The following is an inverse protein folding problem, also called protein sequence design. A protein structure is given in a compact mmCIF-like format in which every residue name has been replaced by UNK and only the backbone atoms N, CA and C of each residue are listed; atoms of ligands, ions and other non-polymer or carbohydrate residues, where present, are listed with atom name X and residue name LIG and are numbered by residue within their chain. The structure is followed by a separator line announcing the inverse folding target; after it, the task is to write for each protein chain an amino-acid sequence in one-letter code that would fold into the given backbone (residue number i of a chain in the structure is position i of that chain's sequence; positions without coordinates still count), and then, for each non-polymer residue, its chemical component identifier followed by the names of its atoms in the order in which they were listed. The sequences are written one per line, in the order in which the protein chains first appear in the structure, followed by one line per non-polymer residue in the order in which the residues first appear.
data_IF_412518154942
#
_entry.id   IF_412518154942
#
_cell.length_a   1.000
_cell.length_b   1.000
_cell.length_c   1.000
_cell.angle_alpha   90.00
_cell.angle_beta   90.00
_cell.angle_gamma   90.00
#
_symmetry.space_group_name_H-M   'P 1'
#
loop_
_entity.id
_entity.type
_entity.pdbx_description
1 polymer ?
#
# COMPACT_ATOMS: atom_id res chain seq x y z
N UNK A 1 -4.20 -32.86 -18.33
CA UNK A 1 -4.41 -31.87 -19.23
C UNK A 1 -3.19 -31.22 -17.58
N UNK A 2 -2.07 -31.03 -18.35
CA UNK A 2 -1.26 -29.71 -17.32
C UNK A 2 -1.81 -28.44 -17.76
N UNK A 3 -2.43 -27.51 -16.69
CA UNK A 3 -2.62 -26.20 -17.04
C UNK A 3 -1.48 -25.74 -16.26
N UNK A 4 -1.00 -25.34 -18.10
CA UNK A 4 0.22 -24.37 -17.37
C UNK A 4 0.29 -22.82 -16.89
N UNK A 5 0.86 -22.79 -15.70
CA UNK A 5 0.15 -21.98 -15.00
C UNK A 5 1.42 -20.27 -15.44
N UNK A 6 0.33 -19.71 -15.94
CA UNK A 6 0.86 -18.66 -16.78
C UNK A 6 1.48 -17.37 -15.41
N UNK A 7 2.11 -17.11 -15.29
CA UNK A 7 2.99 -16.17 -13.97
C UNK A 7 3.25 -15.07 -14.94
N UNK A 8 2.74 -13.90 -13.72
CA UNK A 8 3.26 -12.65 -14.13
C UNK A 8 4.74 -12.34 -14.38
N UNK A 9 5.59 -11.65 -15.20
CA UNK A 9 6.85 -11.18 -15.22
C UNK A 9 7.58 -9.24 -15.19
N UNK A 10 7.89 -9.03 -14.01
CA UNK A 10 8.28 -7.86 -13.80
C UNK A 10 9.06 -7.53 -14.80
N UNK A 11 9.45 -6.93 -15.40
CA UNK A 11 11.12 -6.25 -16.80
C UNK A 11 12.04 -6.02 -15.49
N UNK A 12 13.30 -6.53 -15.44
CA UNK A 12 14.08 -6.69 -14.74
C UNK A 12 14.72 -4.82 -15.18
N UNK A 13 14.50 -4.23 -14.66
CA UNK A 13 15.25 -2.52 -14.66
C UNK A 13 15.97 -2.79 -13.19
N UNK A 14 17.69 -2.80 -13.76
CA UNK A 14 18.55 -2.68 -12.52
C UNK A 14 18.31 -1.59 -11.28
N UNK A 15 18.57 -1.39 -10.37
CA UNK A 15 18.48 -0.48 -9.01
C UNK A 15 20.03 -0.03 -9.90
N UNK A 16 19.75 1.51 -9.92
CA UNK A 16 21.02 2.40 -9.31
C UNK A 16 21.17 2.23 -8.27
N UNK A 17 23.09 1.86 -8.08
CA UNK A 17 23.76 1.63 -6.91
C UNK A 17 23.48 2.96 -6.27
N UNK A 18 22.53 2.77 -4.86
CA UNK A 18 23.36 4.03 -3.81
C UNK A 18 23.98 3.22 -2.69
N UNK A 19 25.05 3.89 -1.99
CA UNK A 19 26.08 3.24 -1.16
C UNK A 19 25.62 3.38 0.13
N UNK A 20 26.24 2.42 0.74
CA UNK A 20 25.83 2.10 2.04
C UNK A 20 25.32 2.82 3.72
N UNK A 21 24.89 3.09 4.63
CA UNK A 21 25.11 3.33 5.64
C UNK A 21 24.12 3.05 6.58
N UNK A 22 24.58 1.69 7.25
CA UNK A 22 24.13 1.12 8.02
C UNK A 22 23.13 1.23 9.33
N UNK A 23 21.99 0.17 9.93
CA UNK A 23 21.87 -0.37 11.29
C UNK A 23 20.30 0.32 11.37
N UNK A 24 19.33 -0.02 12.20
CA UNK A 24 19.00 -1.67 11.99
C UNK A 24 17.34 -1.55 12.46
N UNK A 25 16.50 -2.90 11.75
CA UNK A 25 15.45 -3.48 12.19
C UNK A 25 14.33 -2.65 12.28
N UNK A 26 13.05 -3.98 12.17
CA UNK A 26 11.49 -3.61 12.35
C UNK A 26 11.13 -3.19 11.59
N UNK A 27 9.17 -3.51 11.57
CA UNK A 27 8.33 -4.02 10.05
C UNK A 27 7.10 -3.26 9.86
N UNK A 28 6.32 -3.59 8.78
CA UNK A 28 5.23 -3.93 8.64
C UNK A 28 5.27 -4.77 6.83
N UNK A 29 3.97 -4.42 6.08
CA UNK A 29 3.66 -5.57 4.80
C UNK A 29 2.68 -4.66 3.42
N UNK A 30 2.83 -4.66 2.43
CA UNK A 30 2.44 -4.58 1.24
C UNK A 30 3.35 -3.75 0.31
N UNK A 31 3.77 -4.24 -0.39
CA UNK A 31 5.83 -3.63 -0.67
C UNK A 31 5.37 -2.51 -2.13
N UNK A 32 5.52 -1.28 -1.82
CA UNK A 32 5.20 -0.31 -2.86
C UNK A 32 6.72 0.57 -2.86
N UNK A 33 7.45 0.62 -4.28
CA UNK A 33 8.52 1.70 -4.27
C UNK A 33 8.18 2.90 -4.23
N UNK A 34 8.52 3.61 -3.23
CA UNK A 34 7.96 5.29 -2.78
C UNK A 34 8.95 6.05 -4.28
N UNK A 35 10.00 5.97 -4.60
CA UNK A 35 10.78 6.26 -5.85
C UNK A 35 9.96 6.26 -7.70
N UNK A 36 8.89 4.96 -7.51
CA UNK A 36 8.51 4.57 -8.44
C UNK A 36 6.87 5.49 -8.32
N UNK A 37 6.48 6.59 -7.46
CA UNK A 37 4.72 6.24 -7.24
C UNK A 37 4.34 7.72 -7.87
N UNK A 38 3.68 7.96 -8.34
CA UNK A 38 2.59 8.76 -9.14
C UNK A 38 2.60 9.62 -8.54
N UNK A 39 2.22 11.27 -8.59
CA UNK A 39 2.00 12.87 -8.59
C UNK A 39 0.68 11.74 -7.94
N UNK A 40 0.35 12.44 -6.88
CA UNK A 40 -1.38 12.34 -6.40
C UNK A 40 -2.47 12.83 -7.25
N UNK A 41 -3.19 12.42 -7.66
CA UNK A 41 -4.27 12.85 -8.02
C UNK A 41 -3.95 12.88 -9.96
N UNK A 42 -2.83 12.39 -10.53
CA UNK A 42 -2.85 12.33 -11.51
C UNK A 42 -3.59 11.47 -12.47
N UNK A 43 -3.80 12.16 -13.47
CA UNK A 43 -4.47 11.31 -14.79
C UNK A 43 -3.38 10.73 -15.40
N UNK A 44 -3.05 9.33 -15.97
CA UNK A 44 -2.12 8.84 -16.93
C UNK A 44 -2.91 8.52 -18.10
N UNK A 45 -2.10 9.28 -19.01
CA UNK A 45 -2.60 8.57 -20.51
C UNK A 45 -2.14 7.38 -20.74
N UNK A 46 -3.29 6.52 -21.09
CA UNK A 46 -3.26 5.01 -21.64
C UNK A 46 -3.12 4.65 -22.46
N UNK A 47 -2.70 4.13 -23.88
CA UNK A 47 -2.92 3.24 -24.71
C UNK A 47 -2.50 2.49 -25.29
N UNK A 48 -3.27 1.73 -26.38
CA UNK A 48 -3.07 0.37 -27.14
C UNK A 48 -2.19 0.49 -27.74
N UNK A 49 -1.13 -0.18 -28.23
CA UNK A 49 -0.13 -0.09 -29.28
C UNK A 49 -0.68 -1.56 -30.06
N UNK A 50 -1.31 -1.95 -29.74
CA UNK A 50 -2.20 -3.84 -30.81
C UNK A 50 -3.09 -4.20 -30.04
N UNK A 51 -4.14 -4.90 -30.41
CA UNK A 51 -4.94 -5.77 -30.15
C UNK A 51 -6.26 -6.13 -30.50
N UNK A 52 -6.81 -6.88 -30.04
CA UNK A 52 -8.69 -6.88 -30.34
C UNK A 52 -8.90 -6.27 -29.87
N UNK A 53 -9.84 -5.24 -30.23
CA UNK A 53 -11.00 -4.40 -29.51
C UNK A 53 -12.03 -4.65 -27.99
N UNK A 54 -11.91 -6.06 -28.38
CA UNK A 54 -12.74 -6.49 -27.42
C UNK A 54 -11.70 -6.79 -25.87
N UNK A 55 -10.72 -7.27 -26.55
CA UNK A 55 -10.03 -7.04 -25.45
C UNK A 55 -9.70 -5.69 -25.20
N UNK A 56 -9.33 -5.38 -25.73
CA UNK A 56 -9.01 -3.62 -25.45
C UNK A 56 -10.40 -2.87 -24.24
N UNK A 57 -11.26 -2.96 -24.53
CA UNK A 57 -12.58 -2.64 -23.92
C UNK A 57 -12.46 -3.60 -22.53
N UNK A 58 -12.17 -4.72 -22.41
CA UNK A 58 -12.22 -5.55 -21.06
C UNK A 58 -11.03 -5.12 -20.22
N UNK A 59 -9.90 -4.36 -20.74
CA UNK A 59 -8.71 -4.52 -20.19
C UNK A 59 -9.34 -2.79 -19.32
N UNK A 60 -9.26 -2.19 -20.50
CA UNK A 60 -10.20 -0.37 -19.92
C UNK A 60 -10.80 -1.22 -18.44
N UNK A 61 -12.29 -1.48 -18.67
CA UNK A 61 -13.29 -1.57 -17.86
C UNK A 61 -12.59 -1.98 -16.37
N UNK A 62 -11.66 -2.56 -16.32
CA UNK A 62 -11.18 -3.50 -15.13
C UNK A 62 -9.90 -2.63 -14.43
N UNK A 63 -8.60 -2.29 -15.60
CA UNK A 63 -8.06 -1.15 -14.54
C UNK A 63 -8.68 0.10 -14.05
N UNK A 64 -9.87 0.83 -14.85
CA UNK A 64 -10.93 1.29 -13.70
C UNK A 64 -11.02 1.26 -12.25
N UNK A 65 -11.13 -0.31 -11.96
CA UNK A 65 -11.26 -0.54 -10.51
C UNK A 65 -10.40 0.03 -9.45
N UNK A 66 -9.50 0.56 -10.09
CA UNK A 66 -7.85 0.83 -9.05
C UNK A 66 -8.13 2.34 -8.58
N UNK A 67 -8.88 3.15 -9.80
CA UNK A 67 -9.36 4.65 -9.57
C UNK A 67 -10.02 4.80 -8.70
N UNK A 68 -10.92 3.72 -8.52
CA UNK A 68 -12.07 3.83 -7.34
C UNK A 68 -11.73 3.92 -6.14
N UNK A 69 -10.29 3.80 -5.44
CA UNK A 69 -9.51 3.21 -4.12
C UNK A 69 -8.06 4.05 -4.39
N UNK A 70 -7.10 4.21 -5.51
CA UNK A 70 -6.34 5.18 -5.83
C UNK A 70 -6.49 6.29 -5.89
N UNK A 71 -6.47 7.36 -5.65
CA UNK A 71 -6.59 8.80 -6.20
C UNK A 71 -5.45 8.80 -7.81
N UNK A 72 -5.91 7.96 -8.56
CA UNK A 72 -5.08 8.22 -9.79
C UNK A 72 -6.57 7.71 -10.98
N UNK A 73 -6.27 8.41 -12.24
CA UNK A 73 -7.03 8.20 -13.43
C UNK A 73 -6.41 7.58 -14.13
N UNK A 74 -7.35 6.77 -15.11
CA UNK A 74 -6.58 6.03 -16.65
C UNK A 74 -7.72 6.82 -17.31
N UNK A 75 -7.00 7.45 -18.16
CA UNK A 75 -7.33 7.77 -19.68
C UNK A 75 -7.06 7.10 -20.73
N UNK A 76 -8.25 6.59 -21.50
CA UNK A 76 -7.51 5.56 -22.45
C UNK A 76 -7.96 6.19 -24.00
N UNK A 77 -7.09 6.58 -24.36
CA UNK A 77 -6.83 6.94 -25.72
C UNK A 77 -5.66 6.46 -26.46
N UNK A 78 -5.32 8.02 -27.35
CA UNK A 78 -4.22 7.25 -28.63
C UNK A 78 -2.78 8.72 -28.46
N UNK A 79 -2.97 9.22 -27.09
CA UNK A 79 -1.93 10.26 -27.41
C UNK A 79 -0.19 9.49 -27.45
N UNK A 80 -0.23 9.82 -28.56
CA UNK A 80 1.39 9.48 -28.86
C UNK A 80 2.52 9.84 -27.71
N UNK A 81 2.40 10.21 -26.49
CA UNK A 81 3.46 10.66 -25.34
C UNK A 81 2.48 9.57 -23.97
N UNK A 82 2.07 8.59 -24.26
CA UNK A 82 1.33 7.64 -23.42
C UNK A 82 2.04 7.52 -22.29
N UNK A 83 1.87 7.56 -20.47
CA UNK A 83 2.59 6.73 -19.94
C UNK A 83 2.63 4.93 -19.90
N UNK A 84 1.24 4.94 -19.91
CA UNK A 84 0.98 3.49 -19.91
C UNK A 84 0.80 3.14 -21.64
N UNK A 85 1.45 2.22 -22.09
CA UNK A 85 1.39 1.99 -23.29
C UNK A 85 1.09 -0.15 -23.69
N UNK A 86 -0.25 -0.30 -23.99
CA UNK A 86 -0.10 -1.57 -23.52
C UNK A 86 0.11 -2.37 -25.25
N UNK A 87 0.67 -3.25 -24.89
CA UNK A 87 0.98 -4.31 -26.13
C UNK A 87 0.19 -5.89 -25.87
N UNK A 88 -0.49 -6.82 -26.66
CA UNK A 88 -0.49 -7.84 -26.56
C UNK A 88 0.07 -8.97 -27.43
N UNK A 89 0.86 -8.38 -28.16
CA UNK A 89 1.94 -9.10 -28.59
C UNK A 89 3.57 -9.40 -28.01
N UNK A 90 4.01 -9.28 -27.31
CA UNK A 90 5.54 -9.78 -26.26
C UNK A 90 5.01 -11.22 -25.40
N UNK A 91 6.30 -12.30 -25.07
CA UNK A 91 5.78 -12.60 -24.30
C UNK A 91 5.59 -12.74 -23.11
N UNK A 92 4.61 -13.57 -21.86
CA UNK A 92 4.36 -13.16 -20.78
C UNK A 92 3.11 -12.02 -20.63
N UNK A 93 2.63 -11.47 -19.05
CA UNK A 93 2.15 -10.53 -18.70
C UNK A 93 2.74 -9.61 -17.81
N UNK A 94 3.15 -8.61 -17.70
CA UNK A 94 4.02 -7.82 -17.44
C UNK A 94 3.74 -6.52 -17.28
N UNK A 95 4.22 -5.62 -16.11
CA UNK A 95 4.10 -4.17 -16.46
C UNK A 95 5.20 -3.56 -15.79
N UNK A 96 5.91 -1.97 -16.31
CA UNK A 96 7.04 -1.20 -15.52
C UNK A 96 6.30 -1.04 -14.24
N UNK A 97 7.29 -1.24 -13.56
CA UNK A 97 6.79 -0.58 -12.05
C UNK A 97 6.56 1.24 -11.87
N UNK A 98 5.61 1.54 -11.60
CA UNK A 98 5.16 2.66 -11.60
C UNK A 98 5.82 3.70 -12.71
N UNK A 99 5.90 4.85 -12.14
CA UNK A 99 7.05 6.16 -12.87
C UNK A 99 8.67 5.71 -13.75
N UNK A 100 8.26 4.44 -13.16
CA UNK A 100 9.48 3.32 -14.21
C UNK A 100 9.15 3.38 -16.00
N UNK A 101 8.27 3.39 -16.24
CA UNK A 101 7.61 3.68 -17.07
C UNK A 101 7.92 4.19 -17.98
N UNK A 102 8.06 5.95 -17.57
CA UNK A 102 8.97 6.87 -18.17
C UNK A 102 10.22 6.70 -18.31
N UNK A 103 10.85 5.66 -18.07
CA UNK A 103 12.05 5.37 -18.79
C UNK A 103 12.08 5.14 -20.00
N UNK A 104 10.89 4.52 -20.53
CA UNK A 104 10.88 3.56 -21.91
C UNK A 104 10.87 4.72 -22.89
N UNK A 105 11.90 5.69 -23.31
CA UNK A 105 12.10 6.87 -24.09
C UNK A 105 10.92 6.47 -25.34
N UNK A 106 11.67 5.24 -26.27
CA UNK A 106 10.60 4.66 -27.16
C UNK A 106 9.59 4.42 -26.90
N UNK A 107 8.24 5.63 -27.80
CA UNK A 107 7.05 5.52 -27.51
C UNK A 107 6.52 4.32 -27.93
N UNK A 108 7.42 3.91 -28.84
CA UNK A 108 6.63 2.60 -29.93
C UNK A 108 6.43 0.78 -29.12
N UNK A 109 7.67 1.16 -27.94
CA UNK A 109 7.63 0.11 -27.30
C UNK A 109 6.49 -0.41 -25.60
N UNK A 110 6.33 -0.90 -25.58
CA UNK A 110 5.13 -1.02 -24.78
C UNK A 110 5.57 -0.73 -22.69
N UNK A 111 4.71 -0.50 -22.42
CA UNK A 111 5.17 -0.12 -21.04
C UNK A 111 4.50 -1.11 -20.17
N UNK A 112 3.59 -2.15 -20.48
CA UNK A 112 2.85 -3.18 -19.90
C UNK A 112 2.03 -4.03 -21.18
N UNK A 113 2.62 -5.36 -20.85
CA UNK A 113 1.98 -6.42 -21.88
C UNK A 113 1.14 -7.67 -21.28
N UNK A 114 0.28 -7.83 -22.51
CA UNK A 114 -0.96 -9.21 -21.52
C UNK A 114 -0.65 -10.46 -22.63
N UNK A 115 0.31 -11.23 -22.26
CA UNK A 115 0.52 -12.07 -23.47
C UNK A 115 -0.03 -12.62 -23.45
N UNK A 116 -1.15 -13.30 -23.16
CA UNK A 116 -2.30 -14.45 -22.89
C UNK A 116 -3.87 -14.02 -23.11
N UNK A 117 -4.33 -12.81 -22.70
CA UNK A 117 -5.96 -12.37 -23.30
C UNK A 117 -6.10 -12.69 -23.80
N UNK A 118 -7.30 -12.79 -24.53
CA UNK A 118 -7.68 -13.38 -26.14
C UNK A 118 -9.42 -13.03 -25.59
N UNK A 119 -9.92 -12.93 -26.65
CA UNK A 119 -11.84 -12.30 -26.82
C UNK A 119 -12.52 -13.59 -25.94
N UNK A 120 -12.21 -14.55 -26.18
CA UNK A 120 -12.69 -15.89 -25.60
C UNK A 120 -12.01 -15.99 -23.74
N UNK A 121 -10.90 -15.87 -23.47
CA UNK A 121 -10.90 -15.48 -22.32
C UNK A 121 -11.54 -14.95 -21.16
N UNK A 122 -12.05 -16.08 -19.86
CA UNK A 122 -12.88 -16.11 -19.11
C UNK A 122 -12.47 -14.94 -18.37
N UNK A 123 -13.77 -14.17 -17.80
CA UNK A 123 -13.68 -12.74 -17.07
C UNK A 123 -12.61 -12.91 -15.74
N UNK A 124 -12.94 -14.07 -15.53
CA UNK A 124 -12.28 -13.87 -13.79
C UNK A 124 -10.44 -14.00 -13.82
N UNK A 125 -10.31 -14.44 -15.03
CA UNK A 125 -8.65 -14.60 -15.17
C UNK A 125 -8.54 -13.28 -15.88
N UNK A 126 -9.28 -12.88 -16.82
CA UNK A 126 -9.13 -10.94 -16.98
C UNK A 126 -8.91 -10.03 -15.83
N UNK A 127 -10.01 -10.33 -15.03
CA UNK A 127 -10.23 -9.78 -13.80
C UNK A 127 -8.18 -9.63 -12.70
N UNK A 128 -7.97 -11.35 -12.73
CA UNK A 128 -6.57 -11.58 -12.33
C UNK A 128 -5.66 -10.58 -12.76
N UNK A 129 -5.45 -10.65 -13.79
CA UNK A 129 -4.24 -10.28 -14.70
C UNK A 129 -3.85 -8.84 -14.82
N UNK A 130 -5.18 -8.39 -15.37
CA UNK A 130 -5.68 -6.97 -15.28
C UNK A 130 -5.36 -6.44 -14.30
N UNK A 131 -6.00 -6.69 -12.91
CA UNK A 131 -5.62 -5.91 -12.12
C UNK A 131 -4.71 -5.95 -11.60
N UNK A 132 -3.44 -7.16 -11.49
CA UNK A 132 -2.53 -7.46 -11.08
C UNK A 132 -1.30 -6.66 -12.14
N UNK A 133 -1.53 -6.20 -12.96
CA UNK A 133 -0.59 -5.48 -13.56
C UNK A 133 -0.80 -4.07 -13.83
N UNK A 134 -2.59 -3.73 -13.97
CA UNK A 134 -2.25 -2.21 -12.84
C UNK A 134 -1.94 -2.01 -11.70
N UNK A 135 -1.87 -2.50 -11.29
CA UNK A 135 -1.52 -2.83 -9.25
C UNK A 135 0.60 -2.62 -10.01
N UNK A 136 1.41 -3.09 -10.64
CA UNK A 136 2.41 -2.49 -11.02
C UNK A 136 2.78 -1.24 -11.55
N UNK A 137 1.56 -1.27 -12.70
CA UNK A 137 1.97 0.39 -13.51
C UNK A 137 1.49 1.13 -12.32
N UNK A 138 0.63 1.33 -11.13
CA UNK A 138 0.33 1.80 -9.68
C UNK A 138 1.73 1.91 -8.85
N UNK A 139 2.44 1.11 -9.16
CA UNK A 139 4.02 1.17 -8.03
C UNK A 139 3.79 -0.12 -7.08
N UNK A 140 3.01 -0.74 -6.87
CA UNK A 140 2.83 -2.15 -6.34
C UNK A 140 3.39 -3.37 -6.64
N UNK A 141 4.50 -3.81 -5.84
CA UNK A 141 4.89 -5.31 -6.20
C UNK A 141 4.33 -6.08 -5.62
N UNK A 142 4.57 -7.55 -6.06
CA UNK A 142 3.89 -9.17 -4.97
C UNK A 142 4.11 -8.97 -4.02
N UNK A 143 3.12 -9.26 -3.08
CA UNK A 143 3.07 -9.54 -1.25
C UNK A 143 3.71 -10.60 -1.15
N UNK A 144 4.05 -11.46 -1.87
CA UNK A 144 4.87 -12.33 -1.58
C UNK A 144 6.19 -12.67 -1.18
N UNK A 145 6.55 -11.12 -1.57
CA UNK A 145 8.03 -10.74 -1.37
C UNK A 145 8.34 -9.88 -0.26
N UNK A 146 7.15 -9.94 0.72
CA UNK A 146 6.97 -9.54 2.05
C UNK A 146 8.14 -10.21 3.23
N UNK A 147 8.93 -9.54 3.70
CA UNK A 147 10.10 -9.69 4.56
C UNK A 147 9.62 -10.38 5.75
N UNK A 148 8.39 -10.37 6.14
CA UNK A 148 7.68 -11.26 7.18
C UNK A 148 6.50 -12.42 6.73
N UNK A 149 6.14 -12.37 5.49
CA UNK A 149 5.51 -13.57 4.50
C UNK A 149 5.35 -15.25 5.17
N UNK A 150 6.32 -15.59 6.43
CA UNK A 150 6.31 -16.74 6.94
C UNK A 150 6.32 -17.97 5.55
N UNK A 151 6.75 -17.53 4.44
CA UNK A 151 6.45 -19.16 3.15
C UNK A 151 7.82 -19.68 3.39
N UNK A 152 7.74 -20.99 4.06
CA UNK A 152 9.08 -21.84 4.21
C UNK A 152 9.20 -22.68 3.04
N UNK A 153 9.67 -21.97 2.04
CA UNK A 153 10.19 -22.58 0.64
C UNK A 153 10.78 -23.72 0.65
N UNK A 154 10.47 -24.67 -0.14
CA UNK A 154 11.65 -25.44 -0.62
C UNK A 154 12.49 -25.13 -1.77
N UNK A 155 13.33 -23.90 -1.52
CA UNK A 155 14.51 -23.41 -2.36
C UNK A 155 14.24 -24.30 -4.16
N UNK A 156 15.17 -25.53 -3.75
CA UNK A 156 15.35 -25.95 -5.28
C UNK A 156 14.57 -26.46 -6.06
N UNK A 157 13.02 -26.64 -4.98
CA UNK A 157 11.98 -26.86 -5.92
C UNK A 157 11.24 -25.71 -6.32
N UNK A 158 11.18 -24.57 -5.82
CA UNK A 158 11.14 -23.23 -6.47
C UNK A 158 11.76 -23.03 -8.11
N UNK A 159 13.22 -23.20 -7.68
CA UNK A 159 14.12 -22.70 -9.04
C UNK A 159 13.89 -23.92 -9.59
N UNK A 160 13.77 -25.29 -9.55
CA UNK A 160 13.12 -26.31 -10.86
C UNK A 160 12.08 -26.22 -11.33
N UNK A 161 10.86 -25.51 -11.06
CA UNK A 161 10.03 -25.01 -11.38
C UNK A 161 9.53 -23.72 -12.32
N UNK A 162 10.25 -23.01 -11.49
CA UNK A 162 10.36 -21.32 -12.68
C UNK A 162 11.15 -21.52 -13.57
N UNK A 163 12.40 -22.35 -14.02
CA UNK A 163 12.88 -23.09 -14.76
C UNK A 163 12.38 -23.42 -15.89
N UNK A 164 11.36 -24.75 -15.41
CA UNK A 164 10.92 -25.10 -16.45
C UNK A 164 9.49 -24.57 -16.99
N UNK A 165 9.15 -23.91 -16.26
CA UNK A 165 7.58 -23.28 -16.88
C UNK A 165 7.70 -21.87 -17.30
N UNK A 166 8.71 -21.46 -16.65
CA UNK A 166 9.37 -20.05 -17.08
C UNK A 166 10.08 -19.72 -17.81
N UNK A 167 11.51 -21.01 -17.84
CA UNK A 167 12.80 -20.64 -18.98
C UNK A 167 13.62 -19.36 -18.12
N UNK A 168 13.22 -19.46 -16.52
CA UNK A 168 13.81 -18.48 -15.81
C UNK A 168 15.12 -19.01 -14.93
N UNK A 169 16.16 -18.61 -14.97
CA UNK A 169 17.69 -18.69 -14.48
C UNK A 169 17.47 -18.51 -12.90
N UNK A 170 17.96 -18.72 -12.25
CA UNK A 170 18.07 -18.94 -10.90
C UNK A 170 18.66 -17.28 -10.45
N UNK A 171 18.82 -16.28 -10.92
CA UNK A 171 19.43 -14.92 -9.98
C UNK A 171 17.63 -14.21 -10.77
N UNK A 172 17.06 -14.55 -11.72
CA UNK A 172 15.73 -14.08 -11.83
C UNK A 172 14.58 -14.82 -10.50
N UNK A 173 14.76 -16.04 -10.42
CA UNK A 173 13.90 -16.62 -9.83
C UNK A 173 14.04 -16.16 -8.47
N UNK A 174 15.23 -16.51 -7.70
CA UNK A 174 15.89 -15.62 -6.67
C UNK A 174 15.45 -13.76 -6.24
N UNK A 175 15.49 -13.32 -7.11
CA UNK A 175 14.99 -11.60 -7.40
C UNK A 175 13.36 -11.68 -7.64
N UNK A 176 12.50 -12.68 -8.20
CA UNK A 176 11.56 -12.50 -8.14
C UNK A 176 10.20 -12.93 -7.39
N UNK A 177 10.83 -13.96 -6.39
CA UNK A 177 10.32 -15.05 -6.14
C UNK A 177 10.69 -15.34 -4.37
N UNK A 178 11.91 -15.02 -4.30
CA UNK A 178 12.38 -16.17 -3.10
C UNK A 178 13.21 -14.34 -2.09
N UNK A 179 13.39 -14.07 -2.89
CA UNK A 179 14.58 -12.69 -2.35
C UNK A 179 13.08 -11.44 -2.28
N UNK A 180 13.17 -11.48 -0.64
CA UNK A 180 11.85 -10.34 -0.23
C UNK A 180 12.47 -8.93 -0.42
N UNK A 181 11.81 -8.65 -0.29
CA UNK A 181 12.26 -6.62 -0.54
C UNK A 181 12.81 -6.45 0.25
N UNK A 182 13.84 -5.56 0.18
CA UNK A 182 14.76 -4.96 1.20
C UNK A 182 14.08 -3.45 2.06
N UNK A 183 14.21 -3.69 2.75
CA UNK A 183 13.58 -2.99 4.03
C UNK A 183 13.66 -1.67 3.85
N UNK A 184 14.90 -1.01 3.29
CA UNK A 184 15.29 0.04 3.02
C UNK A 184 14.67 1.47 1.72
N UNK A 185 12.98 0.53 1.11
CA UNK A 185 12.77 0.85 -0.08
C UNK A 185 11.38 1.20 -0.21
N UNK A 186 10.71 0.56 0.53
CA UNK A 186 9.36 0.10 0.81
C UNK A 186 8.46 0.77 1.77
N UNK A 187 7.12 0.70 1.15
CA UNK A 187 6.26 1.12 2.01
C UNK A 187 4.93 0.18 2.52
N UNK A 188 4.72 -0.32 3.61
CA UNK A 188 4.04 -1.21 3.81
C UNK A 188 3.13 -1.67 5.23
N UNK A 189 1.97 -2.67 5.05
CA UNK A 189 0.94 -2.68 5.92
C UNK A 189 1.07 -4.06 6.47
N UNK A 190 0.05 -5.51 6.60
CA UNK A 190 0.19 -6.63 6.88
C UNK A 190 -0.07 -7.89 5.83
N UNK A 191 0.80 -8.97 5.84
CA UNK A 191 0.49 -9.63 5.11
C UNK A 191 -1.28 -10.32 4.76
N UNK A 192 -0.95 -9.87 3.31
CA UNK A 192 -2.93 -10.58 2.68
C UNK A 192 -2.65 -11.72 1.80
N UNK A 193 -3.24 -13.01 1.84
CA UNK A 193 -2.78 -13.93 1.32
C UNK A 193 -3.95 -13.86 0.18
N UNK A 194 -4.87 -12.43 0.06
CA UNK A 194 -6.32 -12.94 -0.40
C UNK A 194 -5.28 -11.45 -1.41
N UNK A 195 -4.41 -10.99 -1.23
CA UNK A 195 -4.08 -9.54 -1.77
C UNK A 195 -4.33 -9.98 -3.58
N UNK A 196 -4.97 -9.11 -4.15
CA UNK A 196 -4.70 -9.37 -5.98
C UNK A 196 -2.89 -9.19 -6.36
N UNK A 197 -2.11 -9.35 -5.33
CA UNK A 197 -0.63 -8.60 -5.86
C UNK A 197 0.47 -10.03 -5.54
N UNK A 198 -0.20 -11.19 -4.90
CA UNK A 198 0.22 -12.12 -4.33
C UNK A 198 0.56 -13.13 -5.81
N UNK A 199 1.94 -13.93 -5.79
CA UNK A 199 1.42 -15.09 -6.91
C UNK A 199 1.02 -16.07 -6.02
N UNK A 200 0.22 -16.93 -7.10
CA UNK A 200 0.01 -18.40 -6.84
C UNK A 200 1.44 -18.97 -6.04
N UNK A 201 1.25 -20.10 -4.73
CA UNK A 201 2.13 -20.51 -3.98
C UNK A 201 1.29 -22.05 -3.73
N UNK A 202 2.20 -22.84 -4.60
CA UNK A 202 1.68 -24.42 -4.88
C UNK A 202 2.26 -24.83 -3.60
N UNK A 203 1.40 -26.02 -3.21
CA UNK A 203 2.13 -26.69 -2.07
C UNK A 203 3.12 -27.33 -2.10
N UNK A 204 3.30 -27.73 -3.35
CA UNK A 204 4.49 -28.61 -3.96
C UNK A 204 5.81 -27.86 -3.78
N UNK A 205 5.87 -26.34 -3.51
CA UNK A 205 7.11 -25.42 -3.55
C UNK A 205 7.30 -25.08 -2.26
N UNK A 206 6.25 -25.35 -0.95
CA UNK A 206 6.66 -25.18 0.68
C UNK A 206 7.03 -26.18 1.53
N UNK A 207 7.63 -26.04 2.52
CA UNK A 207 8.26 -27.44 3.23
C UNK A 207 7.14 -27.41 4.26
N UNK A 208 6.02 -26.73 4.48
CA UNK A 208 4.94 -26.94 5.06
C UNK A 208 3.10 -27.48 4.70
N UNK A 209 3.60 -27.81 3.06
CA UNK A 209 2.34 -27.67 2.37
C UNK A 209 1.56 -26.52 2.54
N UNK A 210 1.90 -25.53 2.66
CA UNK A 210 1.29 -23.97 2.66
C UNK A 210 1.34 -23.88 1.18
N UNK A 211 -0.42 -23.13 1.03
CA UNK A 211 -0.16 -22.55 -0.56
C UNK A 211 -1.62 -21.32 -0.52
N UNK A 212 -1.47 -21.01 -1.40
CA UNK A 212 -2.30 -19.76 -1.85
C UNK A 212 -3.14 -20.21 -3.43
N UNK A 213 -3.85 -19.94 -3.85
CA UNK A 213 -4.18 -19.72 -5.03
C UNK A 213 -4.63 -18.51 -5.91
N UNK A 214 -4.63 -18.55 -7.12
CA UNK A 214 -5.06 -17.06 -7.70
C UNK A 214 -5.68 -16.33 -7.18
N UNK A 215 -5.59 -15.02 -6.38
CA UNK A 215 -6.74 -13.83 -6.33
C UNK A 215 -7.26 -13.55 -7.46
N UNK A 216 -8.66 -13.27 -7.63
CA UNK A 216 -9.12 -12.48 -8.74
C UNK A 216 -10.16 -11.72 -8.63
N UNK A 217 -10.18 -10.70 -7.45
CA UNK A 217 -9.80 -9.03 -7.24
C UNK A 217 -9.71 -8.74 -6.57
N UNK A 218 -9.40 -7.39 -6.23
CA UNK A 218 -9.11 -6.27 -4.94
C UNK A 218 -9.02 -6.82 -3.66
N UNK A 219 -8.40 -7.31 -3.04
CA UNK A 219 -9.00 -7.53 -1.50
C UNK A 219 -9.12 -6.47 -0.64
N UNK A 220 -9.82 -6.42 0.98
CA UNK A 220 -9.73 -5.06 1.38
C UNK A 220 -8.24 -4.64 1.78
N UNK A 221 -7.45 -5.15 2.02
CA UNK A 221 -6.26 -4.86 2.39
C UNK A 221 -5.54 -3.78 0.71
N UNK A 222 -5.87 -4.31 -0.60
CA UNK A 222 -5.15 -4.06 -1.91
C UNK A 222 -6.30 -2.48 -1.92
N UNK A 223 -7.15 -2.28 -1.91
CA UNK A 223 -8.05 -1.32 -1.45
C UNK A 223 -7.95 -0.09 -0.62
N UNK A 224 -7.49 -0.71 0.78
CA UNK A 224 -7.25 0.24 1.58
C UNK A 224 -5.63 0.62 1.35
N UNK A 225 -4.52 -0.01 0.97
CA UNK A 225 -3.35 0.78 0.71
C UNK A 225 -3.25 1.28 -0.48
N UNK A 226 -3.82 0.86 -1.61
CA UNK A 226 -4.17 1.94 -2.59
C UNK A 226 -4.69 3.32 -2.37
N UNK A 227 -5.76 3.27 -1.33
CA UNK A 227 -6.10 4.60 -1.04
C UNK A 227 -5.24 5.14 0.00
N UNK A 228 -4.78 4.58 0.85
CA UNK A 228 -3.50 5.66 1.38
C UNK A 228 -2.66 5.79 0.76
N UNK A 229 -1.58 5.16 0.31
CA UNK A 229 -0.59 5.60 -0.83
C UNK A 229 -1.26 6.39 -1.86
N UNK A 230 -2.34 6.67 -2.15
CA UNK A 230 -2.80 7.70 -2.61
C UNK A 230 -3.95 8.91 -2.07
N UNK A 231 -4.13 8.83 -1.04
CA UNK A 231 -4.91 9.56 -0.49
C UNK A 231 -4.10 10.77 0.71
N UNK A 232 -2.73 10.96 -0.11
CA UNK A 232 -1.70 11.95 0.52
C UNK A 232 -2.01 13.29 0.15
N UNK A 233 -3.32 14.08 0.29
CA UNK A 233 -3.27 15.64 0.47
C UNK A 233 -1.68 15.78 0.09
N UNK A 234 -1.83 17.22 -0.66
CA UNK A 234 -0.28 17.32 -0.97
C UNK A 234 0.10 17.83 0.56
N UNK A 235 1.44 17.48 0.86
CA UNK A 235 1.96 17.57 2.38
C UNK A 235 1.54 18.81 2.85
N UNK A 236 1.26 19.92 2.53
CA UNK A 236 1.32 21.17 2.60
C UNK A 236 -0.35 21.67 3.15
N UNK A 237 -1.11 20.46 2.25
CA UNK A 237 -2.19 21.21 3.14
C UNK A 237 -3.65 19.86 4.10
N UNK A 238 -2.59 18.97 4.50
CA UNK A 238 -2.77 18.31 5.73
C UNK A 238 -3.91 18.15 6.61
N UNK A 239 -5.38 18.42 6.56
CA UNK A 239 -6.30 18.60 7.75
C UNK A 239 -5.77 18.45 8.46
N UNK A 240 -6.35 19.26 9.60
CA UNK A 240 -6.42 19.05 11.54
C UNK A 240 -5.80 17.69 11.64
N UNK A 241 -7.35 16.97 11.58
CA UNK A 241 -7.49 15.27 11.90
C UNK A 241 -6.66 14.38 11.08
N UNK A 242 -6.07 15.13 9.99
CA UNK A 242 -5.46 14.38 9.12
C UNK A 242 -4.00 13.94 9.44
N UNK A 243 -3.30 15.30 10.27
CA UNK A 243 -1.97 15.71 10.76
C UNK A 243 -1.89 14.89 12.01
N UNK A 244 -3.43 14.86 12.87
CA UNK A 244 -3.26 13.77 14.25
C UNK A 244 -3.20 12.32 13.81
N UNK A 245 -3.54 12.33 12.23
CA UNK A 245 -3.53 10.40 12.19
C UNK A 245 -2.32 9.97 11.66
N UNK A 246 -1.99 11.04 10.62
CA UNK A 246 -0.54 10.86 10.53
C UNK A 246 0.86 10.37 11.32
N UNK A 247 0.53 11.25 12.61
CA UNK A 247 1.32 11.27 13.69
C UNK A 247 1.09 10.59 14.34
N UNK A 248 -0.08 9.89 14.88
CA UNK A 248 -0.44 8.74 15.51
C UNK A 248 0.59 7.37 14.65
N UNK A 249 -0.59 7.18 13.85
CA UNK A 249 0.45 6.00 12.84
C UNK A 249 1.80 5.89 12.76
N UNK A 250 2.19 7.26 12.45
CA UNK A 250 3.85 7.19 12.21
C UNK A 250 4.45 6.73 13.28
N UNK A 251 4.02 7.05 14.82
CA UNK A 251 4.39 6.64 16.24
C UNK A 251 4.54 5.51 15.99
N UNK A 252 3.08 4.90 15.75
CA UNK A 252 2.81 3.68 16.50
C UNK A 252 3.66 2.32 15.37
N UNK A 253 4.00 3.11 14.59
CA UNK A 253 4.62 2.99 13.48
C UNK A 253 6.41 2.62 14.18
N UNK A 254 6.72 3.56 14.65
CA UNK A 254 8.17 4.05 15.14
C UNK A 254 8.22 3.16 16.73
N UNK A 255 6.71 2.17 17.18
CA UNK A 255 6.99 1.26 18.32
C UNK A 255 6.71 2.56 19.86
N UNK A 256 5.85 3.79 19.24
CA UNK A 256 5.35 4.40 20.54
C UNK A 256 4.09 3.96 20.52
N UNK A 257 3.56 4.63 21.71
CA UNK A 257 2.25 4.09 22.36
C UNK A 257 1.00 5.01 21.38
N UNK A 258 1.30 5.99 20.73
CA UNK A 258 0.83 7.36 20.02
C UNK A 258 1.30 8.09 19.75
N UNK A 259 1.07 9.22 19.12
CA UNK A 259 1.95 10.42 18.69
C UNK A 259 0.45 11.58 17.97
N UNK A 260 1.45 12.36 18.33
CA UNK A 260 0.41 13.66 17.86
C UNK A 260 1.21 14.79 17.34
N UNK A 261 0.76 15.43 16.15
CA UNK A 261 1.58 17.03 15.61
C UNK A 261 1.84 17.69 16.02
N UNK A 262 2.93 18.43 16.70
CA UNK A 262 3.46 19.96 17.18
C UNK A 262 3.05 20.83 16.12
N UNK A 263 1.94 21.01 15.05
CA UNK A 263 1.84 21.42 13.85
C UNK A 263 3.29 22.21 13.31
N UNK A 264 4.59 22.52 13.59
CA UNK A 264 5.16 23.01 12.52
C UNK A 264 5.06 21.92 11.36
N UNK A 265 5.96 22.43 10.42
CA UNK A 265 6.25 22.37 9.33
C UNK A 265 7.12 22.90 8.22
N UNK A 266 8.43 21.76 7.51
CA UNK A 266 9.44 22.66 6.53
C UNK A 266 9.47 21.77 5.17
N UNK A 267 9.48 22.54 4.30
CA UNK A 267 9.91 21.94 2.95
C UNK A 267 11.29 22.29 2.60
N UNK A 268 12.40 21.39 2.77
CA UNK A 268 13.64 21.60 2.42
C UNK A 268 14.06 21.57 1.03
N UNK A 269 13.15 21.23 0.51
CA UNK A 269 13.25 21.15 -1.33
C UNK A 269 13.39 19.16 -1.38
N UNK A 270 13.39 18.70 -0.50
CA UNK A 270 12.99 17.00 -0.29
C UNK A 270 11.83 16.71 -0.09
N UNK A 271 10.56 17.30 0.20
CA UNK A 271 9.55 17.09 0.77
C UNK A 271 9.75 17.71 1.90
N UNK A 272 7.89 17.68 2.39
CA UNK A 272 7.74 18.71 3.44
C UNK A 272 7.73 17.28 4.88
N UNK A 273 8.44 18.13 5.72
CA UNK A 273 8.64 17.07 7.02
C UNK A 273 7.92 17.82 8.10
N UNK A 274 7.41 17.11 9.17
CA UNK A 274 6.00 17.33 10.23
C UNK A 274 6.81 17.29 11.45
N UNK A 275 6.75 18.09 12.46
CA UNK A 275 7.22 18.07 13.70
C UNK A 275 6.11 16.91 14.61
N UNK A 276 6.48 15.71 15.69
CA UNK A 276 5.76 14.86 15.94
C UNK A 276 5.91 14.75 17.25
N UNK A 277 5.54 14.84 18.35
CA UNK A 277 5.25 14.44 19.99
C UNK A 277 5.11 13.29 19.82
N UNK A 278 5.91 12.22 20.29
CA UNK A 278 5.81 10.58 20.42
C UNK A 278 5.15 10.35 22.16
N UNK A 279 4.79 9.34 22.00
CA UNK A 279 4.37 9.06 24.03
C UNK A 279 5.30 7.55 23.59
N UNK A 280 6.17 7.65 24.66
CA UNK A 280 6.71 5.98 25.10
C UNK A 280 5.98 5.59 25.65
N UNK A 281 5.68 4.38 25.22
CA UNK A 281 5.67 2.72 25.55
C UNK A 281 5.24 2.60 27.11
N UNK A 282 4.00 2.32 27.97
CA UNK A 282 3.77 2.73 29.13
C UNK A 282 3.23 4.36 29.47
N UNK A 283 3.05 4.93 28.76
CA UNK A 283 2.94 6.54 28.93
C UNK A 283 1.46 6.72 28.79
N UNK A 284 0.65 6.17 27.96
CA UNK A 284 -0.89 6.03 27.72
C UNK A 284 -1.30 4.58 27.46
N UNK A 285 -2.36 4.90 26.71
CA UNK A 285 -2.78 2.96 26.87
C UNK A 285 -4.31 3.75 25.18
N UNK A 286 -3.98 3.12 23.88
CA UNK A 286 -4.91 3.65 23.09
C UNK A 286 -5.93 2.57 22.41
N UNK A 287 -6.97 3.38 22.76
CA UNK A 287 -8.33 2.73 23.04
C UNK A 287 -9.56 3.01 21.86
N UNK A 288 -9.80 1.83 21.66
CA UNK A 288 -11.95 2.13 20.90
C UNK A 288 -12.63 2.44 21.67
N UNK A 289 -13.78 3.92 21.70
CA UNK A 289 -14.56 4.22 22.52
C UNK A 289 -15.86 4.54 21.39
N UNK A 290 -16.83 3.83 21.74
CA UNK A 290 -18.33 4.23 20.97
C UNK A 290 -18.20 5.91 21.18
N UNK A 291 -19.05 6.31 19.86
CA UNK A 291 -18.78 7.80 19.65
C UNK A 291 -20.18 8.32 21.16
N UNK A 292 -21.01 7.39 20.51
CA UNK A 292 -22.28 7.35 21.96
C UNK A 292 -21.77 7.81 23.36
N UNK A 293 -21.14 7.04 23.88
CA UNK A 293 -20.24 7.00 25.09
C UNK A 293 -19.52 8.33 25.27
N UNK A 294 -19.11 9.20 24.12
CA UNK A 294 -18.26 10.71 24.10
C UNK A 294 -19.71 11.20 24.04
N UNK A 295 -20.92 10.97 24.08
CA UNK A 295 -22.00 12.26 24.08
C UNK A 295 -22.37 12.67 22.44
N UNK A 296 -21.56 11.78 21.23
CA UNK A 296 -21.61 12.59 19.76
C UNK A 296 -21.21 13.96 19.86
N UNK A 297 -19.54 13.87 19.76
CA UNK A 297 -18.96 15.31 19.49
C UNK A 297 -19.27 15.65 18.11
N UNK A 298 -19.63 16.98 17.93
CA UNK A 298 -19.52 17.16 16.00
C UNK A 298 -19.10 18.20 15.81
N UNK A 299 -17.68 18.27 16.61
CA UNK A 299 -16.47 19.25 16.63
C UNK A 299 -15.49 18.62 16.66
N UNK A 300 -14.69 19.17 16.90
CA UNK A 300 -12.90 19.02 17.08
C UNK A 300 -12.76 19.22 18.55
N UNK A 301 -13.19 20.54 18.85
CA UNK A 301 -12.74 21.06 20.19
C UNK A 301 -13.81 20.34 21.56
N UNK A 302 -14.77 20.23 20.80
CA UNK A 302 -16.20 18.93 21.56
C UNK A 302 -15.25 17.49 21.65
N UNK A 303 -14.71 17.28 20.59
CA UNK A 303 -14.65 15.76 20.38
C UNK A 303 -13.41 15.71 21.79
N UNK A 304 -12.03 16.83 21.25
CA UNK A 304 -10.57 16.68 22.97
C UNK A 304 -11.84 16.74 23.77
N UNK A 305 -12.99 17.61 24.30
CA UNK A 305 -13.52 17.65 25.67
C UNK A 305 -14.43 16.45 26.31
N UNK A 306 -14.65 15.79 24.85
CA UNK A 306 -15.56 14.78 25.45
C UNK A 306 -14.30 13.51 25.64
N UNK A 307 -13.47 13.24 25.11
CA UNK A 307 -12.53 12.53 25.44
C UNK A 307 -11.28 12.43 26.53
N UNK A 308 -11.21 13.63 26.87
CA UNK A 308 -10.56 14.41 27.96
C UNK A 308 -11.76 13.94 29.30
N UNK A 309 -12.73 14.33 29.58
CA UNK A 309 -13.83 13.80 29.65
C UNK A 309 -14.21 12.53 30.60
N UNK A 310 -13.81 11.67 29.27
CA UNK A 310 -14.13 10.71 29.46
C UNK A 310 -13.43 9.53 30.04
N UNK A 311 -11.55 9.78 29.57
CA UNK A 311 -10.67 9.38 29.82
C UNK A 311 -10.33 9.66 31.73
N UNK A 312 -10.69 10.93 31.54
CA UNK A 312 -10.72 11.03 33.47
C UNK A 312 -11.63 10.40 34.34
N UNK A 313 -13.15 10.11 33.96
CA UNK A 313 -14.33 9.13 34.85
C UNK A 313 -13.57 7.66 34.46
N UNK A 314 -12.52 7.45 33.44
CA UNK A 314 -12.03 6.04 33.70
C UNK A 314 -10.53 6.17 34.56
N UNK A 315 -10.25 6.93 35.28
CA UNK A 315 -9.11 7.25 35.84
C UNK A 315 -7.56 7.22 35.43
N UNK A 316 -7.65 7.90 34.07
CA UNK A 316 -6.69 8.19 33.45
C UNK A 316 -6.55 10.00 34.00
N UNK A 317 -5.53 10.78 33.84
CA UNK A 317 -4.90 11.91 33.95
C UNK A 317 -5.33 13.08 33.27
N UNK A 318 -5.82 12.40 31.76
CA UNK A 318 -5.99 13.24 30.49
C UNK A 318 -6.57 12.30 29.22
N UNK A 319 -7.03 12.25 28.38
CA UNK A 319 -7.03 12.05 27.41
C UNK A 319 -7.41 12.61 25.66
N UNK A 320 -6.68 12.49 25.04
CA UNK A 320 -7.18 13.18 23.79
C UNK A 320 -7.31 12.01 22.06
N UNK A 321 -8.25 12.42 21.36
CA UNK A 321 -8.88 11.90 20.06
C UNK A 321 -7.44 12.04 19.39
N UNK A 322 -7.34 10.39 18.86
CA UNK A 322 -6.24 9.79 17.54
C UNK A 322 -6.61 10.76 16.02
N UNK A 323 -8.14 10.91 16.04
CA UNK A 323 -8.74 11.04 14.63
C UNK A 323 -8.93 10.01 13.94
N UNK A 324 -8.37 9.02 14.57
CA UNK A 324 -9.16 7.52 13.75
C UNK A 324 -10.74 6.96 14.04
N UNK A 325 -11.53 6.30 13.35
CA UNK A 325 -12.59 6.57 13.14
C UNK A 325 -13.25 4.42 12.75
N UNK A 326 -13.88 4.47 13.22
CA UNK A 326 -14.27 3.19 12.46
C UNK A 326 -15.74 2.70 13.21
N UNK A 327 -16.15 2.02 12.15
CA UNK A 327 -18.05 1.04 12.39
C UNK A 327 -17.93 -0.20 12.36
N UNK A 328 -17.43 -0.83 13.60
CA UNK A 328 -17.52 -2.57 13.29
C UNK A 328 -18.74 -3.12 13.31
N UNK A 329 -19.60 -2.62 12.75
CA UNK A 329 -21.11 -2.55 12.83
C UNK A 329 -22.07 -2.41 14.03
N UNK A 330 -21.73 -2.38 15.04
CA UNK A 330 -22.23 -1.73 15.88
C UNK A 330 -22.34 -0.18 16.02
N UNK A 331 -21.96 0.67 15.69
CA UNK A 331 -21.89 1.78 15.87
C UNK A 331 -20.76 2.59 15.37
N UNK A 332 -20.35 3.79 15.34
CA UNK A 332 -18.99 4.07 15.37
C UNK A 332 -18.45 4.43 16.59
N UNK A 333 -17.25 3.99 16.40
CA UNK A 333 -15.79 4.53 17.64
C UNK A 333 -14.88 5.41 17.58
N UNK A 334 -14.91 5.87 18.04
CA UNK A 334 -13.16 7.01 17.93
C UNK A 334 -12.00 6.30 18.36
N UNK A 335 -11.09 6.59 18.19
CA UNK A 335 -9.81 6.19 18.78
C UNK A 335 -9.07 7.37 19.75
N UNK A 336 -8.74 6.69 21.01
CA UNK A 336 -8.74 7.39 22.69
C UNK A 336 -6.97 7.14 23.05
N UNK A 337 -6.52 8.22 23.17
CA UNK A 337 -5.72 8.00 23.77
C UNK A 337 -5.62 8.43 25.15
N UNK A 338 -5.54 7.73 26.29
CA UNK A 338 -5.37 8.06 27.57
C UNK A 338 -4.34 7.66 28.59
N UNK A 339 -4.11 9.19 29.01
CA UNK A 339 -2.61 9.34 30.05
C UNK A 339 -2.57 8.80 30.99
N UNK A 340 -1.59 7.78 32.04
CA UNK A 340 -1.38 6.89 33.07
C UNK A 340 -0.70 8.30 33.74
N UNK A 341 -1.46 7.58 34.81
CA UNK A 341 -0.85 8.47 36.22
C UNK A 341 0.58 9.13 35.93
N UNK A 342 1.40 9.65 36.00
CA UNK A 342 2.73 9.88 36.17
C UNK A 342 2.91 10.25 34.84
N UNK A 343 2.35 9.90 33.86
CA UNK A 343 2.67 10.48 32.18
C UNK A 343 2.61 12.13 31.95
N UNK A 344 1.79 12.49 32.71
CA UNK A 344 1.60 14.37 32.32
C UNK A 344 0.46 14.58 33.41
N UNK A 345 0.48 16.09 33.60
CA UNK A 345 -0.01 16.54 34.34
C UNK A 345 -0.92 17.49 34.26
N UNK A 346 -2.31 17.02 34.75
CA UNK A 346 -3.75 18.45 33.97
C UNK A 346 -4.09 19.50 34.72
N UNK A 347 -3.74 20.35 34.52
CA UNK A 347 -3.90 21.58 35.51
C UNK A 347 -4.90 22.78 34.89
N UNK A 348 -5.75 23.01 35.36
CA UNK A 348 -6.93 24.14 35.59
C UNK A 348 -6.17 25.34 35.64
N UNK A 349 -5.46 26.45 34.91
CA UNK A 349 -5.22 27.40 34.52
C UNK A 349 -6.55 28.48 34.14
N UNK A 350 -6.38 29.71 34.78
CA UNK A 350 -7.20 30.81 34.41
C UNK A 350 -7.02 31.29 33.47
N UNK A 351 -7.66 31.62 32.64
CA UNK A 351 -7.58 32.31 31.10
C UNK A 351 -6.75 33.81 30.80
N UNK A 352 -6.50 34.76 32.42
CA UNK A 352 -5.68 35.71 32.17
C UNK A 352 -3.97 35.70 32.37
N UNK A 353 -3.58 34.15 32.60
CA UNK A 353 -2.55 33.29 32.74
C UNK A 353 -1.91 32.39 31.68
N UNK A 354 -2.74 32.33 30.79
CA UNK A 354 -2.45 32.22 29.29
C UNK A 354 -2.69 33.21 28.23
#
# INVERSE_FOLDING_TARGET
MTDEIKVCSVPVILPVKLEDSGQPDEPLSLVASVGCRWENGKTLQVRFLDGDPVVQSKVEQIAHQWSQFANIKFEFGNDPNAEIRISFQREGSWSHLGTNALRVTNLNEPTMNFGWLRSDTPDDEYSRVVLHEFGHALGFIHEHLHPNNGISWKRQAVLDYYQQTHGWDEQKTERNVLQAASRDTTQYSSFDQNSIMIYAIPAALTTNNYSVDWNKQLSATDKQFARVFYQSTPFNERSFDERFRDANDWAVNQGYVSGFPNFHQLDPGGGVVFGVIALKPGTADSLSVPVADLGNPGTNEERFRKVNDWAVNQGYVSGFPNFHQLDPGGGVVFGVIALKPGAADSLSVLGREL
#
